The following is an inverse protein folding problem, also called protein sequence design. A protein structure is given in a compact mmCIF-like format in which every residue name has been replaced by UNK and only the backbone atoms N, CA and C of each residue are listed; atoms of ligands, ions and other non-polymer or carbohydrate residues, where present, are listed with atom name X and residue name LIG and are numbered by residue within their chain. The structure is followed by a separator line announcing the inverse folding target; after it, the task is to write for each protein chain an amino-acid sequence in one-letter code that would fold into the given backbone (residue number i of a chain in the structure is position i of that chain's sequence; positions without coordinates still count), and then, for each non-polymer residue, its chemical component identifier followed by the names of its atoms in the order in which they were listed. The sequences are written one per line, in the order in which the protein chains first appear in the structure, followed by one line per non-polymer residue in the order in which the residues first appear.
data_IF_198719937033
#
_entry.id   IF_198719937033
#
_cell.length_a   1.000
_cell.length_b   1.000
_cell.length_c   1.000
_cell.angle_alpha   90.00
_cell.angle_beta   90.00
_cell.angle_gamma   90.00
#
_symmetry.space_group_name_H-M   'P 1'
#
loop_
_entity.id
_entity.type
_entity.pdbx_description
1 polymer ?
#
# COMPACT_ATOMS: atom_id res chain seq x y z
N UNK A 1 50.53 -5.08 -14.94
CA UNK A 1 49.83 -5.78 -15.89
C UNK A 1 48.72 -6.40 -14.83
N UNK A 2 47.16 -6.33 -15.07
CA UNK A 2 46.46 -6.99 -14.29
C UNK A 2 46.37 -7.20 -13.06
N UNK A 3 45.21 -7.00 -12.13
CA UNK A 3 44.02 -6.09 -12.76
C UNK A 3 42.99 -5.64 -11.64
N UNK A 4 43.43 -4.32 -11.73
CA UNK A 4 42.08 -3.34 -10.49
C UNK A 4 40.86 -3.56 -10.92
N UNK A 5 40.11 -4.48 -10.41
CA UNK A 5 38.97 -4.70 -10.74
C UNK A 5 38.09 -3.60 -10.04
N UNK A 6 38.07 -3.07 -10.53
CA UNK A 6 36.91 -1.99 -10.34
C UNK A 6 35.76 -2.80 -10.26
N UNK A 7 34.80 -2.51 -8.92
CA UNK A 7 33.66 -3.10 -8.88
C UNK A 7 32.79 -2.89 -9.84
N UNK A 8 31.70 -3.82 -10.73
CA UNK A 8 30.81 -3.81 -11.44
C UNK A 8 30.04 -2.34 -11.53
N UNK A 9 30.43 -0.90 -12.45
CA UNK A 9 29.92 0.38 -12.58
C UNK A 9 28.11 -0.57 -12.10
N UNK A 10 27.22 0.29 -11.47
CA UNK A 10 25.61 0.26 -11.39
C UNK A 10 25.47 0.59 -12.74
N UNK A 11 25.07 -0.66 -13.64
CA UNK A 11 24.57 0.08 -15.29
C UNK A 11 23.31 0.46 -14.91
N UNK A 12 23.28 1.39 -15.93
CA UNK A 12 22.26 2.08 -15.24
C UNK A 12 20.71 1.77 -16.14
N UNK A 13 20.81 0.67 -17.17
CA UNK A 13 19.79 -0.49 -17.46
C UNK A 13 19.61 -1.31 -16.81
N UNK A 14 19.39 -1.05 -15.64
CA UNK A 14 18.32 -2.12 -14.79
C UNK A 14 16.49 -2.13 -15.24
N UNK A 15 16.55 -2.09 -16.13
CA UNK A 15 14.75 -1.71 -16.70
C UNK A 15 14.43 -3.57 -15.97
N UNK A 16 13.99 -3.60 -15.01
CA UNK A 16 13.12 -3.61 -13.68
C UNK A 16 12.50 -4.78 -14.16
N UNK A 17 12.65 -6.11 -13.55
CA UNK A 17 12.15 -7.15 -13.02
C UNK A 17 12.43 -8.38 -12.17
N UNK A 18 13.67 -8.40 -11.57
CA UNK A 18 14.40 -9.15 -10.67
C UNK A 18 14.80 -8.91 -9.39
N UNK A 19 13.87 -9.28 -8.29
CA UNK A 19 13.56 -8.97 -6.88
C UNK A 19 15.07 -9.17 -6.12
N UNK A 20 15.53 -7.82 -5.73
CA UNK A 20 16.85 -7.58 -5.20
C UNK A 20 16.60 -8.37 -3.81
N UNK A 21 17.71 -9.49 -3.73
CA UNK A 21 17.74 -9.96 -2.38
C UNK A 21 18.63 -9.52 -1.77
N UNK A 22 18.11 -8.62 -0.68
CA UNK A 22 18.76 -7.87 0.46
C UNK A 22 18.66 -8.81 1.80
N UNK A 23 19.51 -8.41 2.53
CA UNK A 23 19.66 -8.79 4.01
C UNK A 23 18.03 -8.65 4.84
N UNK A 24 17.17 -8.15 4.16
CA UNK A 24 15.56 -8.00 4.84
C UNK A 24 14.70 -8.68 4.28
N UNK A 25 15.17 -8.82 2.71
CA UNK A 25 13.97 -9.82 2.51
C UNK A 25 13.98 -9.42 0.34
N UNK A 26 13.20 -10.36 -0.13
CA UNK A 26 13.23 -9.94 -1.52
C UNK A 26 12.02 -8.55 -1.80
N UNK A 27 12.67 -7.48 -2.10
CA UNK A 27 12.47 -6.65 -2.44
C UNK A 27 11.93 -6.24 -4.13
N UNK A 28 11.50 -6.06 -4.43
CA UNK A 28 11.14 -6.08 -5.72
C UNK A 28 10.47 -4.20 -6.16
N UNK A 29 11.74 -3.42 -7.01
CA UNK A 29 11.20 -1.52 -7.58
C UNK A 29 9.64 -2.09 -7.94
N UNK A 30 8.99 -0.55 -7.40
CA UNK A 30 7.84 -0.65 -8.23
C UNK A 30 7.70 0.67 -8.50
N UNK A 31 7.48 1.71 -9.73
CA UNK A 31 6.91 2.48 -10.24
C UNK A 31 6.29 3.62 -9.15
N UNK A 32 6.75 4.87 -8.47
CA UNK A 32 5.99 5.57 -7.88
C UNK A 32 4.62 6.32 -8.45
N UNK A 33 4.76 6.26 -9.54
CA UNK A 33 3.35 6.90 -10.32
C UNK A 33 2.43 5.60 -9.76
N UNK A 34 2.87 4.51 -10.40
CA UNK A 34 1.74 2.79 -9.91
C UNK A 34 1.29 2.76 -8.82
N UNK A 35 2.49 2.82 -7.55
CA UNK A 35 2.48 2.48 -6.18
C UNK A 35 0.99 4.09 -5.57
N UNK A 36 1.35 5.23 -6.27
CA UNK A 36 0.68 6.32 -5.69
C UNK A 36 -1.08 6.48 -6.09
N UNK A 37 -1.00 5.83 -7.35
CA UNK A 37 -2.66 5.58 -7.90
C UNK A 37 -3.17 4.40 -7.21
N UNK A 38 -2.34 3.38 -7.00
CA UNK A 38 -3.02 1.99 -5.81
C UNK A 38 -3.11 2.53 -4.47
N UNK A 39 -2.31 2.98 -3.74
CA UNK A 39 -2.77 3.53 -2.50
C UNK A 39 -3.67 4.40 -2.39
N UNK A 40 -3.66 5.44 -3.42
CA UNK A 40 -5.23 6.53 -3.41
C UNK A 40 -6.11 5.90 -3.40
N UNK A 41 -6.16 5.22 -4.54
CA UNK A 41 -7.61 4.29 -4.87
C UNK A 41 -7.58 3.16 -3.49
N UNK A 42 -7.08 2.48 -3.11
CA UNK A 42 -7.69 2.16 -1.77
C UNK A 42 -7.62 2.57 -0.44
N UNK A 43 -7.29 3.59 -0.33
CA UNK A 43 -7.78 4.82 0.72
C UNK A 43 -8.80 5.44 0.81
N UNK A 44 -9.10 6.09 -0.59
CA UNK A 44 -10.61 6.18 -1.27
C UNK A 44 -11.80 5.68 -0.93
N UNK A 45 -11.69 4.06 -1.75
CA UNK A 45 -12.90 3.30 -1.47
C UNK A 45 -12.52 3.04 -0.41
N UNK A 46 -11.76 2.57 0.57
CA UNK A 46 -11.95 2.55 1.99
C UNK A 46 -12.66 3.31 2.70
N UNK A 47 -12.44 4.60 2.69
CA UNK A 47 -13.38 6.37 3.31
C UNK A 47 -14.60 6.31 2.86
N UNK A 48 -14.83 5.76 1.46
CA UNK A 48 -16.17 5.99 0.74
C UNK A 48 -17.26 4.92 1.33
N UNK A 49 -16.73 3.98 1.39
CA UNK A 49 -17.50 2.42 1.83
C UNK A 49 -17.48 2.54 3.39
N UNK A 50 -16.65 2.86 4.33
CA UNK A 50 -16.57 2.35 5.77
C UNK A 50 -16.72 3.62 6.64
N UNK A 51 -16.89 4.89 5.96
CA UNK A 51 -16.85 6.00 6.76
C UNK A 51 -17.49 6.86 6.29
N UNK A 52 -17.39 7.60 4.64
CA UNK A 52 -18.07 8.83 4.31
C UNK A 52 -19.33 8.68 3.92
N UNK A 53 -19.89 7.29 3.61
CA UNK A 53 -21.69 7.64 3.39
C UNK A 53 -22.02 6.58 4.61
N UNK A 54 -23.63 6.76 4.56
CA UNK A 54 -24.65 6.58 5.18
C UNK A 54 -24.80 5.06 5.05
N UNK A 55 -25.41 4.33 5.69
CA UNK A 55 -25.92 3.20 5.20
C UNK A 55 -27.32 3.08 4.61
N UNK A 56 -27.82 2.39 3.59
CA UNK A 56 -29.29 3.10 2.74
C UNK A 56 -30.31 2.38 3.52
N UNK A 57 -30.31 1.14 4.70
CA UNK A 57 -31.03 0.75 5.71
C UNK A 57 -31.63 1.51 7.21
N UNK A 58 -30.39 2.04 7.70
CA UNK A 58 -30.38 2.65 8.92
C UNK A 58 -30.11 4.31 8.62
N UNK A 59 -29.46 5.03 7.89
CA UNK A 59 -29.14 6.08 7.66
C UNK A 59 -28.56 6.53 8.54
N UNK A 60 -27.41 5.67 8.95
CA UNK A 60 -26.09 5.52 10.19
C UNK A 60 -24.66 5.43 9.43
N UNK A 61 -23.73 6.29 10.24
CA UNK A 61 -22.99 5.98 10.02
C UNK A 61 -21.82 4.97 10.97
N UNK A 62 -21.14 4.03 10.09
CA UNK A 62 -20.32 2.98 11.09
C UNK A 62 -20.46 3.19 12.42
N UNK A 63 -19.64 4.42 13.05
CA UNK A 63 -19.25 4.83 14.37
C UNK A 63 -20.76 4.89 15.01
N UNK A 64 -22.01 5.54 14.65
CA UNK A 64 -23.05 5.22 15.50
C UNK A 64 -23.46 3.89 15.94
N UNK A 65 -23.48 2.95 14.89
CA UNK A 65 -23.77 1.55 14.91
C UNK A 65 -23.34 0.75 15.86
N UNK A 66 -21.63 1.23 16.03
CA UNK A 66 -20.62 0.75 17.14
C UNK A 66 -20.70 0.91 18.47
N UNK A 67 -21.44 2.75 18.31
CA UNK A 67 -21.79 3.44 19.76
C UNK A 67 -23.03 2.46 20.44
N UNK A 68 -24.30 2.20 19.56
CA UNK A 68 -25.61 1.75 20.17
C UNK A 68 -25.44 0.07 20.40
N UNK A 69 -24.50 -0.13 19.48
CA UNK A 69 -24.34 -2.05 19.83
C UNK A 69 -23.47 -2.37 21.77
N UNK A 70 -23.03 -1.05 21.59
CA UNK A 70 -21.84 -1.16 22.48
C UNK A 70 -22.57 -0.35 23.63
N UNK A 71 -23.75 -0.04 23.41
CA UNK A 71 -24.58 0.35 24.65
C UNK A 71 -25.72 -0.77 25.14
N UNK A 72 -25.90 -1.72 24.51
CA UNK A 72 -26.85 -2.95 24.23
C UNK A 72 -26.26 -4.46 24.72
N UNK A 73 -24.99 -3.95 24.54
CA UNK A 73 -24.36 -5.50 25.33
C UNK A 73 -23.69 -5.67 26.96
N UNK A 74 -24.29 -3.96 27.68
CA UNK A 74 -23.82 -3.61 29.04
C UNK A 74 -25.05 -3.95 29.82
#
# INVERSE_FOLDING_TARGET
MADDQLPPADDPRDDGADPTVTAYGLIEPIEIEEEMERSFLDYSMSVIVSRALPDVRDGLKPVHRRILWGMYDV
#
